data_IF_302627991686
#
_entry.id   IF_302627991686
#
_cell.length_a   1.000
_cell.length_b   1.000
_cell.length_c   1.000
_cell.angle_alpha   90.00
_cell.angle_beta   90.00
_cell.angle_gamma   90.00
#
_symmetry.space_group_name_H-M   'P 1'
#
loop_
_entity.id
_entity.type
_entity.pdbx_description
1 polymer ?
#
# COMPACT_ATOMS: atom_id res chain seq x y z
N UNK A 1 4.46 -0.98 27.64
CA UNK A 1 3.43 -0.37 28.39
C UNK A 1 2.25 -1.02 27.54
N UNK A 2 0.57 -1.13 28.00
CA UNK A 2 -0.45 -1.38 27.92
C UNK A 2 -1.34 -0.43 27.20
N UNK A 3 -1.37 -0.83 25.93
CA UNK A 3 -2.23 0.25 25.78
C UNK A 3 -4.15 0.02 25.79
N UNK A 4 -4.95 0.72 26.38
CA UNK A 4 -6.55 0.46 26.02
C UNK A 4 -7.19 0.51 24.58
N UNK A 5 -7.81 -0.57 24.36
CA UNK A 5 -8.67 -0.36 22.53
C UNK A 5 -9.71 -0.51 23.07
N UNK A 6 -10.46 -0.06 22.40
CA UNK A 6 -11.89 -0.12 22.31
C UNK A 6 -12.27 -1.54 21.03
N UNK A 7 -12.68 -2.29 22.19
CA UNK A 7 -13.21 -4.02 21.04
C UNK A 7 -14.39 -4.34 21.14
N UNK A 8 -14.79 -4.54 20.30
CA UNK A 8 -16.49 -4.65 19.79
C UNK A 8 -16.41 -6.63 19.72
N UNK A 9 -17.55 -6.80 20.97
CA UNK A 9 -17.75 -8.32 20.24
C UNK A 9 -19.17 -8.29 19.79
N UNK A 10 -18.87 -9.06 18.67
CA UNK A 10 -19.59 -9.07 17.37
C UNK A 10 -21.27 -10.19 18.05
N UNK A 11 -21.19 -11.04 18.96
CA UNK A 11 -21.83 -11.39 19.67
C UNK A 11 -22.78 -10.77 20.51
N UNK A 12 -22.22 -9.99 21.10
CA UNK A 12 -23.31 -9.14 22.18
C UNK A 12 -23.74 -7.71 21.79
N UNK A 13 -22.93 -7.19 20.67
CA UNK A 13 -22.74 -5.88 19.86
C UNK A 13 -23.06 -4.86 20.56
N UNK A 14 -21.76 -4.89 21.56
CA UNK A 14 -20.97 -4.43 22.96
C UNK A 14 -19.80 -3.81 22.80
N UNK A 15 -18.82 -2.92 22.96
CA UNK A 15 -17.56 -1.84 23.25
C UNK A 15 -17.45 -2.21 24.62
N UNK A 16 -16.11 -3.14 24.57
CA UNK A 16 -15.21 -3.05 25.65
C UNK A 16 -13.98 -2.35 25.78
N UNK A 17 -13.33 -1.84 26.67
CA UNK A 17 -11.92 -1.42 26.62
C UNK A 17 -11.22 -2.94 27.10
N UNK A 18 -10.31 -3.31 26.16
CA UNK A 18 -9.23 -4.42 26.62
C UNK A 18 -8.20 -4.43 26.09
N UNK A 19 -7.15 -4.32 27.01
CA UNK A 19 -5.47 -3.92 26.86
C UNK A 19 -4.98 -5.04 26.08
N UNK A 20 -4.65 -4.33 25.37
CA UNK A 20 -2.94 -4.95 24.57
C UNK A 20 -1.89 -4.56 25.05
N UNK A 21 -0.84 -5.03 24.68
CA UNK A 21 1.04 -4.98 25.01
C UNK A 21 1.29 -4.65 23.92
N UNK A 22 1.47 -2.75 23.81
CA UNK A 22 1.80 -2.15 22.41
C UNK A 22 2.92 -0.90 23.66
N UNK A 23 4.10 -1.26 22.24
CA UNK A 23 4.81 0.07 22.86
C UNK A 23 5.08 0.92 21.88
N UNK A 24 4.26 2.27 21.89
CA UNK A 24 3.56 3.14 21.38
C UNK A 24 5.18 4.42 20.85
N UNK A 25 5.94 4.31 19.72
CA UNK A 25 6.77 5.39 19.37
C UNK A 25 6.49 6.74 20.04
N UNK A 26 7.16 7.37 20.99
CA UNK A 26 6.49 8.67 21.20
C UNK A 26 6.71 9.63 20.03
N UNK A 27 8.27 9.65 19.24
CA UNK A 27 8.87 10.75 18.53
C UNK A 27 8.54 10.12 17.23
N UNK A 28 7.69 11.16 16.46
CA UNK A 28 7.28 10.47 15.22
C UNK A 28 8.13 11.55 14.09
N UNK A 29 8.86 10.54 13.45
CA UNK A 29 9.70 11.38 12.42
C UNK A 29 8.64 11.46 11.33
N UNK A 30 7.84 12.46 10.98
CA UNK A 30 7.75 12.68 9.45
C UNK A 30 8.17 12.76 8.22
N UNK A 31 9.53 13.07 8.18
CA UNK A 31 10.05 13.02 7.36
C UNK A 31 10.11 11.75 6.97
N UNK A 32 10.56 10.60 7.65
CA UNK A 32 10.60 8.76 7.55
C UNK A 32 9.19 8.67 6.60
N UNK A 33 8.24 8.91 7.51
CA UNK A 33 6.72 8.30 6.93
C UNK A 33 6.58 9.15 5.65
N UNK A 34 6.79 10.01 5.36
CA UNK A 34 6.46 11.00 4.09
C UNK A 34 7.19 10.19 2.94
N UNK A 35 8.88 9.86 3.57
CA UNK A 35 9.48 9.38 2.05
C UNK A 35 8.81 7.27 2.08
N UNK A 36 8.49 6.73 2.72
CA UNK A 36 7.79 5.67 2.72
C UNK A 36 6.91 5.83 2.02
N UNK A 37 5.86 6.69 2.73
CA UNK A 37 4.38 6.49 1.49
C UNK A 37 4.74 7.52 0.37
N UNK A 38 5.07 8.32 -0.47
CA UNK A 38 6.09 8.78 -1.48
C UNK A 38 6.74 7.64 -2.41
N UNK A 39 7.57 6.40 -1.82
CA UNK A 39 7.63 5.36 -2.52
C UNK A 39 7.16 4.62 -2.67
N UNK A 40 6.19 4.10 -1.54
CA UNK A 40 4.95 3.41 -2.09
C UNK A 40 3.97 3.59 -3.04
N UNK A 41 3.64 4.81 -3.52
CA UNK A 41 3.17 5.60 -4.23
C UNK A 41 3.55 5.75 -5.50
N UNK A 42 4.76 5.50 -5.40
CA UNK A 42 6.00 5.89 -6.35
C UNK A 42 5.80 4.15 -7.15
N UNK A 43 5.70 3.35 -6.40
CA UNK A 43 5.52 1.77 -7.04
C UNK A 43 3.97 1.50 -7.84
N UNK A 44 2.83 2.01 -7.04
CA UNK A 44 1.39 1.87 -7.62
C UNK A 44 1.34 2.54 -8.95
N UNK A 45 2.14 3.53 -9.20
CA UNK A 45 2.15 4.66 -10.54
C UNK A 45 2.59 3.54 -11.26
N UNK A 46 1.44 3.55 -12.53
CA UNK A 46 1.64 2.79 -13.81
C UNK A 46 2.11 3.47 -14.71
N UNK A 47 2.57 2.59 -15.52
CA UNK A 47 3.32 4.17 -16.96
C UNK A 47 2.14 3.55 -18.31
N UNK A 48 1.99 4.35 -18.52
CA UNK A 48 0.62 4.54 -19.81
C UNK A 48 1.22 5.03 -20.55
N UNK A 49 1.87 6.42 -20.88
CA UNK A 49 2.29 7.17 -22.09
C UNK A 49 3.10 6.25 -22.32
N UNK A 50 3.03 6.08 -23.86
CA UNK A 50 3.55 6.13 -24.88
C UNK A 50 3.55 6.35 -26.43
N UNK A 51 4.46 6.79 -27.35
CA UNK A 51 4.22 7.38 -28.25
C UNK A 51 5.51 6.57 -29.66
N UNK A 52 5.18 6.55 -30.03
CA UNK A 52 5.62 5.67 -31.76
C UNK A 52 6.91 6.48 -31.88
N UNK A 53 7.79 5.78 -32.03
CA UNK A 53 9.30 6.72 -32.67
C UNK A 53 9.21 6.15 -34.35
N UNK A 54 9.93 6.91 -34.99
CA UNK A 54 10.34 6.72 -36.32
C UNK A 54 10.14 5.21 -36.83
N UNK A 55 10.42 4.72 -36.11
CA UNK A 55 10.61 3.10 -36.48
C UNK A 55 9.02 2.10 -36.01
N UNK A 56 8.33 2.43 -35.12
CA UNK A 56 6.91 2.26 -35.25
C UNK A 56 6.11 2.77 -36.02
N UNK A 57 6.50 3.80 -36.09
CA UNK A 57 5.19 4.73 -37.51
C UNK A 57 4.73 3.71 -38.68
N UNK A 58 3.70 3.66 -38.72
CA UNK A 58 3.29 2.93 -40.14
C UNK A 58 3.83 3.63 -41.86
N UNK A 59 4.26 3.28 -42.45
CA UNK A 59 4.73 4.12 -43.70
C UNK A 59 5.77 3.87 -44.59
N UNK A 60 6.12 4.18 -45.39
CA UNK A 60 7.53 3.11 -46.54
C UNK A 60 8.36 4.19 -45.64
N UNK A 61 9.48 2.55 -45.55
CA UNK A 61 11.05 2.78 -45.39
C UNK A 61 11.87 3.43 -46.62
N UNK A 62 11.51 3.51 -47.33
CA UNK A 62 12.31 4.25 -49.29
C UNK A 62 12.65 5.52 -48.51
N UNK A 63 13.58 5.61 -49.00
CA UNK A 63 14.14 6.87 -49.41
C UNK A 63 13.12 8.25 -50.43
N UNK A 64 12.65 9.23 -49.96
CA UNK A 64 11.77 10.23 -50.14
C UNK A 64 12.26 10.67 -52.07
N UNK A 65 13.85 10.68 -51.90
CA UNK A 65 14.13 11.74 -53.29
C UNK A 65 15.95 10.91 -53.31
N UNK A 66 16.82 11.41 -54.03
CA UNK A 66 18.25 11.26 -54.64
C UNK A 66 18.82 12.06 -53.61
N UNK A 67 19.89 12.25 -52.79
CA UNK A 67 20.65 12.32 -52.35
C UNK A 67 21.52 13.49 -52.63
N UNK A 68 21.57 13.84 -54.07
CA UNK A 68 21.82 14.92 -54.37
C UNK A 68 21.17 15.04 -55.58
N UNK A 69 21.02 16.72 -56.56
CA UNK A 69 20.92 16.52 -57.85
C UNK A 69 19.20 17.00 -57.09
N UNK A 70 18.43 17.24 -56.40
CA UNK A 70 17.03 17.82 -56.60
C UNK A 70 16.88 19.20 -56.01
N UNK A 71 17.97 19.88 -55.54
CA UNK A 71 17.76 21.19 -54.99
C UNK A 71 16.81 21.40 -53.86
N UNK A 72 16.20 19.79 -53.22
CA UNK A 72 16.07 19.74 -51.77
C UNK A 72 17.35 19.23 -50.34
N UNK A 73 15.93 19.54 -49.46
CA UNK A 73 17.46 18.79 -48.03
C UNK A 73 17.13 17.92 -48.43
N UNK A 74 18.46 17.47 -47.68
CA UNK A 74 18.59 15.98 -47.87
C UNK A 74 17.70 15.23 -46.52
N UNK A 75 16.62 13.69 -47.01
CA UNK A 75 15.63 13.54 -46.04
C UNK A 75 16.08 11.43 -45.95
N UNK A 76 16.04 10.88 -44.94
CA UNK A 76 15.87 9.32 -45.38
C UNK A 76 15.02 8.78 -45.29
N UNK A 77 13.83 9.27 -44.59
CA UNK A 77 12.98 9.29 -44.24
C UNK A 77 11.55 9.58 -44.07
N UNK A 78 10.05 10.04 -44.57
CA UNK A 78 8.83 10.62 -44.34
C UNK A 78 8.59 9.94 -42.88
N UNK A 79 8.93 9.32 -42.46
CA UNK A 79 8.60 8.82 -41.19
C UNK A 79 9.41 9.72 -39.97
N UNK A 80 10.53 10.67 -40.53
CA UNK A 80 11.33 11.61 -39.55
C UNK A 80 10.56 12.68 -39.02
N UNK A 81 11.02 13.10 -37.43
CA UNK A 81 9.90 14.01 -36.56
C UNK A 81 9.71 14.85 -37.50
N UNK A 82 10.51 15.53 -38.37
CA UNK A 82 10.15 16.80 -39.05
C UNK A 82 8.97 16.99 -40.60
N UNK A 83 8.45 15.77 -40.06
CA UNK A 83 7.42 15.30 -40.99
C UNK A 83 5.99 15.48 -40.23
N UNK A 84 4.92 15.99 -40.89
CA UNK A 84 4.03 15.52 -40.67
C UNK A 84 3.88 14.81 -40.64
N UNK A 85 2.96 13.74 -39.54
CA UNK A 85 2.77 11.94 -38.92
C UNK A 85 3.77 11.47 -39.24
N UNK A 86 5.09 11.94 -38.60
CA UNK A 86 6.85 11.11 -38.46
C UNK A 86 6.52 10.53 -37.03
N UNK A 87 7.35 9.79 -36.64
CA UNK A 87 7.49 9.55 -35.68
C UNK A 87 8.08 10.72 -34.34
N UNK A 88 7.87 10.31 -33.31
CA UNK A 88 7.92 11.76 -32.06
C UNK A 88 9.56 10.85 -31.75
N UNK A 89 10.58 12.06 -31.60
CA UNK A 89 11.65 11.80 -30.78
C UNK A 89 12.06 12.47 -29.74
N UNK A 90 12.70 11.42 -28.65
CA UNK A 90 12.65 11.51 -27.74
C UNK A 90 11.13 11.91 -26.63
N UNK A 91 10.34 10.55 -27.29
CA UNK A 91 8.51 10.80 -26.29
C UNK A 91 8.69 10.18 -25.20
N UNK A 92 7.62 9.90 -24.56
CA UNK A 92 7.49 9.01 -23.33
C UNK A 92 7.45 7.33 -23.72
N UNK A 93 8.20 7.14 -23.20
CA UNK A 93 8.12 5.35 -23.57
C UNK A 93 7.69 4.68 -22.42
N UNK A 94 7.50 2.95 -22.13
CA UNK A 94 7.40 2.43 -21.22
C UNK A 94 8.42 2.63 -20.37
N UNK A 95 8.52 3.09 -19.12
CA UNK A 95 9.02 2.67 -17.85
C UNK A 95 8.21 2.22 -16.89
N UNK A 96 9.65 1.61 -16.13
CA UNK A 96 8.77 1.23 -14.42
C UNK A 96 9.19 1.92 -13.68
N UNK A 97 8.31 2.63 -12.64
CA UNK A 97 8.58 3.45 -11.62
C UNK A 97 8.62 2.57 -10.31
N UNK A 98 10.26 2.51 -9.58
CA UNK A 98 10.05 1.63 -9.41
C UNK A 98 11.04 2.81 -7.92
N UNK A 99 10.72 2.65 -6.38
CA UNK A 99 11.55 3.08 -5.00
C UNK A 99 11.90 2.06 -3.93
N UNK A 100 13.20 2.26 -3.96
CA UNK A 100 13.51 0.71 -2.91
C UNK A 100 14.01 1.22 -1.75
N UNK A 101 12.80 1.65 -0.64
CA UNK A 101 12.80 1.86 0.17
C UNK A 101 13.58 0.57 1.40
N UNK A 102 14.14 0.77 2.08
CA UNK A 102 14.71 -0.41 2.85
C UNK A 102 13.28 -0.75 4.12
N UNK A 103 13.45 -2.34 4.10
CA UNK A 103 12.27 -2.91 4.81
C UNK A 103 12.19 -2.29 6.00
N UNK A 104 13.30 -2.05 7.39
CA UNK A 104 14.16 -1.58 8.50
C UNK A 104 12.60 -0.01 8.54
N UNK A 105 13.06 0.36 7.34
CA UNK A 105 12.22 1.88 7.21
C UNK A 105 11.10 1.76 7.19
N UNK A 106 10.21 0.75 6.17
CA UNK A 106 8.80 0.28 6.11
C UNK A 106 8.05 -0.19 7.61
N UNK A 107 9.29 -1.10 7.50
CA UNK A 107 8.32 -1.68 9.21
C UNK A 107 8.67 -0.36 10.48
N UNK A 108 9.13 0.66 11.01
CA UNK A 108 9.44 1.53 11.64
C UNK A 108 8.41 2.49 11.09
N UNK A 109 8.23 3.14 10.26
CA UNK A 109 6.99 3.47 9.55
C UNK A 109 5.77 3.71 9.82
N UNK A 110 5.52 1.85 9.63
CA UNK A 110 4.48 1.58 10.00
C UNK A 110 4.01 1.84 11.40
N UNK A 111 4.90 1.24 12.63
CA UNK A 111 4.84 1.07 13.96
C UNK A 111 4.34 2.43 14.42
N UNK A 112 5.14 3.45 13.82
CA UNK A 112 4.66 5.33 14.15
C UNK A 112 3.28 5.48 13.57
N UNK A 113 2.80 4.93 12.22
CA UNK A 113 1.57 5.00 11.77
C UNK A 113 0.89 4.79 13.19
N UNK A 114 0.70 3.63 13.37
CA UNK A 114 -0.26 2.75 14.32
C UNK A 114 0.08 3.63 15.50
N UNK A 115 1.09 3.83 16.01
CA UNK A 115 1.58 4.43 17.29
C UNK A 115 0.65 6.18 17.42
N UNK A 116 0.67 7.01 16.38
CA UNK A 116 -0.38 7.94 15.94
C UNK A 116 -1.60 7.55 15.87
N UNK A 117 -2.15 6.57 15.52
CA UNK A 117 -3.62 6.46 15.06
C UNK A 117 -3.92 5.92 16.50
N UNK A 118 -3.33 5.31 17.45
CA UNK A 118 -3.20 4.89 19.11
C UNK A 118 -3.58 6.18 19.64
N UNK A 119 -2.65 7.11 19.38
CA UNK A 119 -2.67 8.94 20.06
C UNK A 119 -3.51 9.50 20.11
N UNK A 120 -4.48 9.04 18.72
CA UNK A 120 -5.77 9.86 18.18
C UNK A 120 -6.76 9.30 18.45
N UNK A 121 -6.90 8.39 19.45
CA UNK A 121 -8.43 7.16 19.52
C UNK A 121 -8.79 7.08 18.75
N UNK A 122 -8.11 6.72 17.37
CA UNK A 122 -8.80 5.99 16.10
C UNK A 122 -8.10 5.02 15.58
N UNK A 123 -7.98 3.64 16.55
CA UNK A 123 -8.05 2.64 16.08
C UNK A 123 -8.81 1.38 17.24
N UNK A 124 -10.06 0.94 16.50
CA UNK A 124 -10.86 0.17 17.00
C UNK A 124 -10.37 -2.14 16.99
N UNK A 125 -10.66 -2.55 17.89
CA UNK A 125 -10.54 -4.24 17.80
C UNK A 125 -12.12 -4.35 17.20
N UNK A 126 -12.06 -5.28 16.56
CA UNK A 126 -12.86 -6.59 16.15
C UNK A 126 -13.37 -8.18 16.45
N UNK A 127 -13.64 -7.83 17.33
CA UNK A 127 -13.72 -9.82 17.01
C UNK A 127 -14.64 -10.59 16.18
N UNK A 128 -14.08 -11.47 15.68
CA UNK A 128 -14.74 -11.56 14.29
C UNK A 128 -15.47 -13.25 14.94
N UNK A 129 -15.00 -14.01 16.01
CA UNK A 129 -15.81 -14.52 16.34
C UNK A 129 -16.93 -14.91 16.74
N UNK A 130 -17.79 -13.82 16.49
CA UNK A 130 -19.15 -13.96 16.25
C UNK A 130 -20.19 -13.96 15.42
N UNK A 131 -19.44 -14.09 14.05
CA UNK A 131 -20.04 -13.79 12.86
C UNK A 131 -19.85 -15.15 12.18
N UNK A 132 -20.79 -16.31 12.18
CA UNK A 132 -20.90 -17.66 11.67
C UNK A 132 -21.14 -17.77 9.97
N UNK A 133 -21.47 -16.61 9.68
CA UNK A 133 -22.46 -16.45 8.30
C UNK A 133 -21.42 -15.00 7.37
N UNK A 134 -21.35 -14.24 6.00
CA UNK A 134 -20.68 -13.30 6.33
C UNK A 134 -21.86 -12.23 5.91
N UNK A 135 -21.76 -11.02 6.45
CA UNK A 135 -23.01 -10.53 6.96
C UNK A 135 -22.79 -8.95 6.70
N UNK A 136 -23.22 -8.19 5.65
CA UNK A 136 -22.75 -6.87 5.20
C UNK A 136 -23.48 -6.07 6.62
N UNK A 137 -24.93 -6.62 7.04
CA UNK A 137 -25.91 -6.05 7.62
C UNK A 137 -24.83 -5.60 9.29
N UNK A 138 -24.41 -7.21 9.30
CA UNK A 138 -23.86 -6.94 10.98
C UNK A 138 -22.57 -5.84 10.83
N UNK A 139 -21.79 -6.13 9.65
CA UNK A 139 -20.32 -5.33 9.45
C UNK A 139 -20.77 -3.71 9.77
N UNK A 140 -21.87 -3.41 8.87
CA UNK A 140 -22.56 -1.95 9.05
C UNK A 140 -23.03 -1.51 10.44
N UNK A 141 -23.84 -2.44 11.34
CA UNK A 141 -24.22 -2.21 12.76
C UNK A 141 -23.01 -1.62 13.20
N UNK A 142 -21.52 -2.57 13.08
CA UNK A 142 -20.56 -2.78 14.09
C UNK A 142 -19.75 -1.36 13.92
N UNK A 143 -19.82 -0.56 12.47
CA UNK A 143 -19.48 0.30 12.23
C UNK A 143 -20.40 1.95 12.83
N UNK A 144 -21.55 1.30 13.21
CA UNK A 144 -21.86 2.37 14.28
C UNK A 144 -21.75 2.27 15.10
N UNK A 145 -21.67 1.24 15.94
CA UNK A 145 -21.58 1.15 17.43
C UNK A 145 -19.75 1.96 17.57
N UNK A 146 -19.19 1.64 16.27
CA UNK A 146 -17.56 2.51 16.95
C UNK A 146 -18.11 4.03 16.46
N UNK A 147 -18.62 4.89 16.30
CA UNK A 147 -18.93 5.85 15.40
C UNK A 147 -18.34 6.25 14.45
N UNK A 148 -17.83 5.30 13.63
CA UNK A 148 -16.89 5.81 12.56
C UNK A 148 -17.68 6.47 11.34
N UNK A 149 -17.34 7.71 11.23
CA UNK A 149 -18.42 8.41 9.78
C UNK A 149 -17.48 8.52 8.80
N UNK A 150 -15.99 8.22 8.86
CA UNK A 150 -15.15 8.57 7.59
C UNK A 150 -15.19 7.21 7.09
N UNK A 151 -13.79 7.21 6.24
CA UNK A 151 -13.05 6.31 5.55
C UNK A 151 -12.41 5.36 6.48
N UNK A 152 -12.62 4.01 6.95
CA UNK A 152 -11.36 2.82 7.41
C UNK A 152 -10.61 2.35 6.80
N UNK A 153 -9.56 1.56 7.51
CA UNK A 153 -8.81 0.45 6.98
C UNK A 153 -9.34 -0.76 8.03
N UNK A 154 -9.76 -1.63 7.34
CA UNK A 154 -9.93 -3.15 8.22
C UNK A 154 -8.68 -3.98 7.81
N UNK A 155 -7.93 -4.45 8.53
CA UNK A 155 -6.89 -4.96 8.66
C UNK A 155 -7.45 -6.24 9.58
N UNK A 156 -7.68 -7.25 8.71
CA UNK A 156 -7.51 -8.88 8.80
C UNK A 156 -6.61 -10.30 8.45
N UNK A 157 -6.88 -11.14 9.50
CA UNK A 157 -5.73 -11.91 9.27
C UNK A 157 -6.67 -12.85 8.25
N UNK A 158 -5.74 -13.65 7.33
CA UNK A 158 -6.04 -14.58 6.04
C UNK A 158 -6.95 -16.13 6.85
N UNK A 159 -7.04 -16.36 7.84
CA UNK A 159 -8.31 -16.63 8.91
C UNK A 159 -9.89 -16.18 9.06
N UNK A 160 -9.47 -15.09 8.95
CA UNK A 160 -10.91 -13.74 9.07
C UNK A 160 -11.77 -14.01 7.85
N UNK A 161 -11.74 -14.70 7.04
CA UNK A 161 -12.32 -15.16 5.54
C UNK A 161 -13.88 -14.55 5.91
N UNK A 162 -14.63 -14.81 6.75
CA UNK A 162 -16.09 -13.87 7.09
C UNK A 162 -16.36 -13.08 7.46
N UNK A 163 -15.25 -12.27 7.98
CA UNK A 163 -15.17 -10.88 8.10
C UNK A 163 -14.40 -10.23 6.81
N UNK A 164 -13.85 -10.66 6.14
CA UNK A 164 -13.14 -10.07 5.37
C UNK A 164 -14.80 -9.98 4.25
N UNK A 165 -15.22 -11.14 3.45
CA UNK A 165 -16.51 -11.10 3.06
C UNK A 165 -17.63 -9.56 3.87
N UNK A 166 -17.90 -10.36 4.83
CA UNK A 166 -18.86 -8.90 5.96
C UNK A 166 -18.37 -7.57 5.17
N UNK A 167 -17.33 -7.39 5.23
CA UNK A 167 -16.66 -6.07 5.21
C UNK A 167 -16.32 -5.38 3.70
N UNK A 168 -16.09 -6.25 2.57
CA UNK A 168 -15.74 -6.26 1.23
C UNK A 168 -16.48 -4.69 0.67
N UNK A 169 -17.84 -5.02 1.22
CA UNK A 169 -19.07 -4.57 0.28
C UNK A 169 -19.18 -2.81 0.76
N UNK A 170 -19.05 -2.46 1.63
CA UNK A 170 -18.97 -1.23 2.69
C UNK A 170 -18.02 -0.36 1.90
N UNK A 171 -18.76 0.73 1.77
CA UNK A 171 -18.22 1.91 0.88
C UNK A 171 -16.87 2.56 1.86
N UNK A 172 -16.12 3.33 1.26
CA UNK A 172 -15.07 4.06 1.99
C UNK A 172 -14.31 2.68 3.12
N UNK A 173 -14.41 1.62 2.73
CA UNK A 173 -13.88 0.86 3.50
C UNK A 173 -12.75 -0.01 2.67
N UNK A 174 -11.41 0.06 3.04
CA UNK A 174 -10.08 -0.69 2.97
C UNK A 174 -9.57 -1.86 3.79
N UNK A 175 -9.78 -2.82 2.70
CA UNK A 175 -9.12 -3.87 3.30
C UNK A 175 -7.81 -4.75 3.25
N UNK A 176 -7.12 -4.54 4.17
CA UNK A 176 -5.68 -5.05 4.08
C UNK A 176 -5.31 -6.43 5.00
N UNK A 177 -4.90 -7.20 4.25
CA UNK A 177 -4.16 -8.44 4.92
C UNK A 177 -3.20 -7.83 6.25
N UNK A 178 -3.05 -8.87 7.45
CA UNK A 178 -1.86 -8.29 8.50
C UNK A 178 -0.67 -8.50 7.93
N UNK A 179 -0.33 -9.84 6.71
CA UNK A 179 1.08 -9.84 5.90
C UNK A 179 1.45 -8.89 4.74
N UNK A 180 0.30 -8.01 4.47
CA UNK A 180 0.71 -6.85 3.20
C UNK A 180 0.75 -5.68 3.83
N UNK A 181 0.11 -5.35 4.98
CA UNK A 181 -0.40 -3.87 5.71
C UNK A 181 1.08 -3.08 5.70
N UNK A 182 0.85 -1.51 5.06
CA UNK A 182 1.69 -0.63 4.86
C UNK A 182 1.13 0.29 5.80
N UNK A 183 2.60 1.50 6.00
CA UNK A 183 1.90 2.22 6.50
C UNK A 183 1.03 3.28 5.69
N UNK A 184 1.05 3.34 4.29
CA UNK A 184 0.32 4.15 3.47
C UNK A 184 -1.57 3.46 3.85
N UNK A 185 -1.48 2.37 4.09
CA UNK A 185 -2.84 1.85 4.18
C UNK A 185 -3.52 2.99 5.55
N UNK A 186 -2.83 2.86 6.47
CA UNK A 186 -3.12 3.28 7.93
C UNK A 186 -3.38 4.84 7.85
N UNK A 187 -2.31 5.85 7.22
CA UNK A 187 -2.64 6.94 7.02
C UNK A 187 -3.37 7.47 6.35
N UNK A 188 -3.54 6.49 4.83
CA UNK A 188 -4.88 7.19 3.95
C UNK A 188 -5.92 7.07 4.27
N UNK A 189 -6.53 6.46 5.72
CA UNK A 189 -7.70 6.77 5.93
C UNK A 189 -8.00 6.94 7.65
N UNK A 190 -9.50 7.65 7.98
CA UNK A 190 -9.38 8.29 8.98
C UNK A 190 -9.14 7.23 10.13
N UNK A 191 -9.92 6.15 9.83
CA UNK A 191 -9.88 4.77 11.36
C UNK A 191 -9.30 3.46 10.59
N UNK A 192 -8.79 2.76 11.79
CA UNK A 192 -8.20 1.97 11.22
C UNK A 192 -8.65 0.42 12.78
N UNK A 193 -9.32 -0.42 11.84
CA UNK A 193 -10.26 -1.41 12.47
C UNK A 193 -9.16 -2.56 12.74
N UNK A 194 -8.62 -3.23 13.56
CA UNK A 194 -7.62 -4.59 13.98
C UNK A 194 -8.66 -6.24 14.33
N UNK A 195 -8.76 -6.81 13.26
CA UNK A 195 -9.52 -8.01 13.32
C UNK A 195 -8.79 -8.68 15.65
N UNK A 196 -9.17 -8.85 16.15
CA UNK A 196 -8.49 -9.65 17.29
C UNK A 196 -7.36 -10.98 16.60
N UNK A 197 -7.50 -11.50 15.64
CA UNK A 197 -6.12 -12.56 15.34
C UNK A 197 -5.20 -11.38 14.59
N UNK A 198 -5.82 -10.55 14.18
CA UNK A 198 -4.52 -9.56 13.12
C UNK A 198 -3.38 -8.70 14.18
N UNK A 199 -4.44 -8.48 15.30
CA UNK A 199 -3.64 -7.85 16.42
C UNK A 199 -2.81 -8.62 17.07
N UNK A 200 -3.21 -9.41 17.17
CA UNK A 200 -2.28 -10.69 17.87
C UNK A 200 -1.12 -11.20 17.12
N UNK A 201 -1.52 -11.20 15.92
CA UNK A 201 0.27 -11.40 14.87
C UNK A 201 0.65 -10.62 14.90
N UNK A 202 -0.02 -9.20 14.70
CA UNK A 202 0.86 -7.51 14.70
C UNK A 202 2.07 -7.74 15.89
N UNK A 203 1.10 -8.09 16.50
CA UNK A 203 1.70 -7.98 18.04
C UNK A 203 2.69 -9.29 18.67
N UNK A 204 2.70 -10.41 17.90
CA UNK A 204 3.70 -11.84 17.97
C UNK A 204 5.01 -11.72 16.97
N UNK A 205 4.80 -10.45 16.04
CA UNK A 205 5.50 -10.36 15.02
C UNK A 205 6.51 -9.52 15.57
N UNK A 206 6.06 -8.20 16.52
CA UNK A 206 7.26 -7.60 17.51
C UNK A 206 8.01 -8.65 18.44
N UNK A 207 7.00 -9.32 18.96
CA UNK A 207 7.76 -10.24 19.97
C UNK A 207 8.91 -11.52 19.37
N UNK A 208 9.14 -11.55 18.07
CA UNK A 208 10.00 -12.31 17.66
C UNK A 208 11.16 -10.95 17.79
N UNK A 209 11.86 -11.20 19.34
CA UNK A 209 13.40 -10.48 19.25
C UNK A 209 14.52 -11.30 18.30
N UNK A 210 14.74 -10.38 17.90
CA UNK A 210 15.83 -10.39 16.65
C UNK A 210 16.68 -11.44 17.41
N UNK A 211 16.92 -13.10 17.72
CA UNK A 211 17.78 -13.93 18.10
C UNK A 211 18.87 -13.59 16.59
N UNK A 212 19.71 -12.92 17.52
CA UNK A 212 20.92 -12.76 16.78
C UNK A 212 21.60 -14.26 16.35
N UNK A 213 21.19 -14.58 15.47
CA UNK A 213 22.34 -15.72 14.90
C UNK A 213 23.91 -15.05 14.97
N UNK A 214 24.11 -15.42 16.08
CA UNK A 214 25.56 -15.67 16.56
C UNK A 214 26.33 -16.43 15.72
N UNK A 215 26.29 -16.24 14.17
CA UNK A 215 27.51 -17.24 13.66
C UNK A 215 28.26 -17.67 14.55
N UNK A 216 28.55 -18.85 14.54
CA UNK A 216 29.59 -19.93 15.38
C UNK A 216 30.81 -19.05 14.28
N UNK A 217 31.34 -18.99 15.60
CA UNK A 217 33.19 -18.14 15.14
C UNK A 217 33.41 -19.77 14.84
N UNK A 218 33.99 -19.37 13.31
CA UNK A 218 34.92 -20.97 13.11
C UNK A 218 36.28 -20.71 13.43
N UNK A 219 36.71 -20.82 14.49
CA UNK A 219 38.20 -20.69 14.81
C UNK A 219 38.99 -21.51 13.93
N UNK A 220 39.86 -21.20 13.27
CA UNK A 220 40.68 -21.41 12.14
C UNK A 220 41.90 -21.68 13.47
N UNK A 221 41.99 -23.12 14.03
CA UNK A 221 43.16 -23.84 14.28
C UNK A 221 44.38 -24.06 12.98
#
# INVERSE_FOLDING_TARGET
>A
MSVKLDTLNTKENKVSKKQYKFEPIEEINVGLLHQVVKGSRTNFRNNTASVKTRAQVSGTGAKPWAQKGTGRARQGSLRSPQFVGGGVAHGPGTRVYKDRTPKKMKSKALAMAISQRISEESVFVIDGNGIDSPSTKLAASAIKEFDIKRSFTLVYSDEDEVLFKSFRNLEDSKLVSVSKVAAIDIISTDDTIFSTNAISKYLGVESVSYTHLTLPTIGYV
#
